data_IF_271198768924
#
_entry.id   IF_271198768924
#
_cell.length_a   1.000
_cell.length_b   1.000
_cell.length_c   1.000
_cell.angle_alpha   90.00
_cell.angle_beta   90.00
_cell.angle_gamma   90.00
#
_symmetry.space_group_name_H-M   'P 1'
#
loop_
_entity.id
_entity.type
_entity.pdbx_description
1 polymer ?
#
# COMPACT_ATOMS: atom_id res chain seq x y z
N UNK A 1 -6.16 -16.57 -14.08
CA UNK A 1 -6.95 -15.77 -13.20
C UNK A 1 -6.33 -14.58 -12.69
N UNK A 2 -7.02 -13.30 -13.11
CA UNK A 2 -6.56 -12.07 -12.34
C UNK A 2 -6.46 -11.78 -11.33
N UNK A 3 -5.93 -11.11 -10.68
CA UNK A 3 -5.76 -10.91 -8.96
C UNK A 3 -6.00 -9.29 -9.06
N UNK A 4 -6.09 -8.97 -7.80
CA UNK A 4 -6.48 -7.35 -7.14
C UNK A 4 -5.41 -7.40 -6.08
N UNK A 5 -4.58 -6.17 -6.03
CA UNK A 5 -3.22 -5.99 -5.43
C UNK A 5 -3.42 -4.39 -4.74
N UNK A 6 -4.20 -4.19 -3.65
CA UNK A 6 -4.60 -3.02 -2.66
C UNK A 6 -3.42 -2.67 -2.14
N UNK A 7 -2.19 -2.12 -2.74
CA UNK A 7 -0.67 -1.63 -2.13
C UNK A 7 -1.30 0.37 -1.24
N UNK A 8 -0.87 0.15 0.35
CA UNK A 8 -0.49 1.19 1.02
C UNK A 8 0.58 2.04 0.23
N UNK A 9 0.54 2.93 0.75
CA UNK A 9 1.63 3.99 -0.12
C UNK A 9 3.09 4.25 1.09
N UNK A 10 2.59 4.75 1.77
CA UNK A 10 3.62 5.43 2.76
C UNK A 10 4.20 4.10 3.31
N UNK A 11 5.56 3.74 3.74
CA UNK A 11 6.12 2.84 4.32
C UNK A 11 5.73 1.43 3.49
N UNK A 12 5.63 1.68 2.23
CA UNK A 12 5.32 0.24 1.36
C UNK A 12 5.53 0.79 0.25
N UNK A 13 5.00 1.35 -0.49
CA UNK A 13 5.69 1.71 -1.94
C UNK A 13 6.76 2.75 -2.21
N UNK A 14 6.55 3.61 -1.01
CA UNK A 14 7.77 4.83 -0.89
C UNK A 14 7.95 4.73 0.39
N UNK A 15 9.59 5.14 1.07
CA UNK A 15 10.21 5.24 2.08
C UNK A 15 10.23 6.88 2.85
N UNK A 16 9.97 6.44 4.16
CA UNK A 16 10.27 8.02 5.00
C UNK A 16 9.34 8.86 4.73
N UNK A 17 7.80 8.73 5.16
CA UNK A 17 6.58 9.62 4.57
C UNK A 17 6.73 10.97 5.11
N UNK A 18 7.30 10.73 5.68
CA UNK A 18 7.61 12.44 6.82
C UNK A 18 8.54 13.50 5.94
N UNK A 19 9.54 13.14 5.22
CA UNK A 19 10.51 13.90 4.54
C UNK A 19 9.51 13.94 3.17
N UNK A 20 8.85 12.78 2.58
CA UNK A 20 7.93 13.16 1.68
C UNK A 20 7.04 13.28 1.82
N UNK A 21 6.30 13.55 2.82
CA UNK A 21 5.00 15.23 2.76
C UNK A 21 5.43 16.61 3.23
N UNK A 22 6.55 16.59 3.96
CA UNK A 22 7.03 17.72 4.04
C UNK A 22 7.73 18.67 2.60
N UNK A 23 7.70 17.79 1.61
CA UNK A 23 7.97 18.55 0.39
C UNK A 23 6.56 19.11 0.17
N UNK A 24 5.60 18.58 0.07
CA UNK A 24 4.17 18.91 -0.31
C UNK A 24 3.71 20.01 0.71
N UNK A 25 4.28 20.48 1.46
CA UNK A 25 4.08 21.67 2.36
C UNK A 25 4.61 22.99 1.63
N UNK A 26 3.33 23.86 1.69
CA UNK A 26 3.85 25.55 0.93
C UNK A 26 5.21 25.97 1.21
N UNK A 27 5.86 26.26 2.52
CA UNK A 27 6.82 27.08 2.78
C UNK A 27 8.05 25.90 2.86
N UNK A 28 8.18 24.90 3.30
CA UNK A 28 9.14 23.81 3.66
C UNK A 28 9.57 23.13 2.39
N UNK A 29 8.15 22.92 1.76
CA UNK A 29 8.66 22.25 0.11
C UNK A 29 9.57 22.86 -0.87
N UNK A 30 9.38 24.25 -0.89
CA UNK A 30 9.93 25.36 -1.77
C UNK A 30 11.74 25.05 -1.09
N UNK A 31 12.07 24.71 -0.25
CA UNK A 31 13.60 24.09 0.33
C UNK A 31 13.96 22.94 0.04
N UNK A 32 12.89 22.47 0.02
CA UNK A 32 13.60 20.35 -0.09
C UNK A 32 13.73 19.99 -1.56
N UNK A 33 14.46 19.36 -1.83
CA UNK A 33 14.66 18.38 -3.66
C UNK A 33 13.11 17.63 -2.84
N UNK A 34 12.46 17.52 -4.34
CA UNK A 34 11.74 16.89 -4.69
C UNK A 34 12.10 14.96 -4.46
N UNK A 35 12.71 14.52 -3.54
CA UNK A 35 12.76 12.79 -3.98
C UNK A 35 12.13 12.36 -3.11
N UNK A 36 12.06 11.05 -3.68
CA UNK A 36 11.29 10.15 -2.95
C UNK A 36 11.72 8.86 -3.01
N UNK A 37 11.86 8.27 -1.74
CA UNK A 37 12.86 7.36 -1.56
C UNK A 37 12.08 5.77 -1.77
N UNK A 38 12.23 5.18 -3.15
CA UNK A 38 11.44 3.93 -3.21
C UNK A 38 11.94 2.96 -2.74
N UNK A 39 10.64 2.22 -2.49
CA UNK A 39 11.03 0.55 -1.44
C UNK A 39 11.61 -0.19 -2.89
N UNK A 40 13.04 -0.67 -2.31
CA UNK A 40 13.23 -1.71 -3.71
C UNK A 40 12.71 -2.66 -4.16
N UNK A 41 12.75 -2.64 -5.37
CA UNK A 41 11.69 -3.77 -6.14
C UNK A 41 10.17 -3.35 -6.93
N UNK A 42 9.77 -1.94 -5.67
CA UNK A 42 8.85 -1.80 -5.88
C UNK A 42 7.87 -1.47 -7.62
N UNK A 43 8.66 -0.75 -8.07
CA UNK A 43 8.40 -0.30 -9.82
C UNK A 43 8.64 -1.58 -10.68
N UNK A 44 9.65 -2.22 -10.26
CA UNK A 44 9.44 -3.50 -10.94
C UNK A 44 8.56 -4.68 -10.59
N UNK A 45 7.75 -4.91 -9.44
CA UNK A 45 6.80 -5.54 -9.21
C UNK A 45 5.53 -5.08 -9.66
N UNK A 46 4.97 -3.53 -9.75
CA UNK A 46 3.91 -3.07 -9.55
C UNK A 46 4.27 -3.23 -11.14
N UNK A 47 4.94 -3.17 -12.18
CA UNK A 47 5.19 -3.43 -13.53
C UNK A 47 5.16 -4.55 -14.11
N UNK A 48 5.47 -5.41 -13.42
CA UNK A 48 5.27 -6.86 -13.52
C UNK A 48 3.95 -7.79 -13.15
N UNK A 49 3.51 -7.32 -12.53
CA UNK A 49 2.01 -7.47 -11.99
C UNK A 49 0.85 -7.03 -12.92
N UNK A 50 1.06 -5.95 -13.71
CA UNK A 50 0.39 -5.25 -14.86
C UNK A 50 0.35 -5.95 -15.84
N UNK A 51 2.11 -6.30 -15.92
CA UNK A 51 2.21 -7.04 -17.07
C UNK A 51 1.31 -8.36 -16.93
N UNK A 52 1.34 -9.26 -15.93
CA UNK A 52 0.77 -10.55 -15.94
C UNK A 52 -1.23 -10.26 -15.54
N UNK A 53 -1.41 -9.04 -16.23
CA UNK A 53 -3.28 -9.00 -16.50
C UNK A 53 -3.44 -8.54 -15.20
N UNK A 54 -2.52 -8.36 -13.88
CA UNK A 54 -3.20 -8.49 -12.57
C UNK A 54 -3.91 -6.95 -12.21
N UNK A 55 -4.83 -6.35 -11.60
CA UNK A 55 -5.14 -4.96 -10.98
C UNK A 55 -4.95 -4.63 -9.81
N UNK A 56 -3.96 -3.58 -9.57
CA UNK A 56 -2.85 -2.78 -8.81
C UNK A 56 -3.84 -1.61 -8.58
N UNK A 57 -3.81 -1.03 -7.28
CA UNK A 57 -4.80 0.19 -6.70
C UNK A 57 -4.00 0.72 -5.44
N UNK A 58 -3.75 1.57 -5.11
CA UNK A 58 -2.81 2.10 -4.21
C UNK A 58 -4.16 2.87 -3.39
N UNK A 59 -4.16 2.35 -2.39
CA UNK A 59 -5.19 2.79 -1.02
C UNK A 59 -4.34 3.28 -0.23
N UNK A 60 -4.14 4.90 0.13
CA UNK A 60 -3.08 5.51 1.01
C UNK A 60 -4.32 6.40 2.06
N UNK A 61 -3.70 6.07 3.65
CA UNK A 61 -4.40 7.18 4.75
C UNK A 61 -3.42 8.94 3.92
N UNK A 62 -4.28 9.34 4.45
CA UNK A 62 -3.87 11.28 4.98
C UNK A 62 -4.33 11.51 6.34
N UNK A 63 -3.23 12.00 7.04
CA UNK A 63 -3.31 12.41 7.76
C UNK A 63 -2.96 14.29 8.37
N UNK A 64 -2.38 14.59 8.02
CA UNK A 64 -1.36 15.54 7.89
C UNK A 64 -1.81 16.42 6.34
N UNK A 65 -1.79 15.78 5.12
CA UNK A 65 -1.53 16.91 4.44
C UNK A 65 -3.24 16.39 3.80
N UNK A 66 -3.99 17.75 3.30
CA UNK A 66 -5.19 17.52 2.65
C UNK A 66 -5.20 16.53 1.32
N UNK A 67 -6.71 16.05 1.18
CA UNK A 67 -6.39 14.39 0.35
C UNK A 67 -6.14 14.94 -1.19
N UNK A 68 -6.13 15.89 -1.54
CA UNK A 68 -5.43 16.67 -3.14
C UNK A 68 -4.59 17.15 -2.96
N UNK A 69 -3.62 17.47 -1.37
CA UNK A 69 -1.75 17.33 -1.88
C UNK A 69 -1.04 15.92 -1.64
N UNK A 70 -2.40 14.96 -1.14
CA UNK A 70 -1.64 13.53 -1.16
C UNK A 70 -1.54 12.63 -2.48
N UNK A 71 -2.73 13.25 -3.15
CA UNK A 71 -2.74 12.96 -4.47
C UNK A 71 -1.75 13.37 -5.62
N UNK A 72 -1.41 14.19 -5.09
CA UNK A 72 -0.08 15.24 -5.92
C UNK A 72 1.32 14.59 -5.46
N UNK A 73 1.21 13.93 -3.94
CA UNK A 73 2.49 13.27 -3.63
C UNK A 73 2.52 12.12 -4.37
N UNK A 74 1.72 10.81 -4.64
CA UNK A 74 1.31 10.24 -5.47
C UNK A 74 1.68 10.72 -6.84
N UNK A 75 1.06 11.40 -7.49
CA UNK A 75 1.48 11.73 -8.82
C UNK A 75 2.90 12.17 -9.00
N UNK A 76 3.30 12.68 -8.46
CA UNK A 76 4.56 13.28 -8.65
C UNK A 76 6.10 12.26 -8.34
N UNK A 77 5.39 10.97 -7.36
CA UNK A 77 6.46 9.79 -7.04
C UNK A 77 5.98 8.87 -8.40
N UNK A 78 5.60 9.21 -9.50
CA UNK A 78 5.70 8.68 -10.73
C UNK A 78 4.33 7.13 -10.69
N UNK A 79 3.58 6.82 -9.56
CA UNK A 79 3.03 5.36 -9.52
C UNK A 79 1.84 6.15 -9.67
N UNK A 80 0.79 6.86 -9.93
CA UNK A 80 -0.47 7.18 -10.21
C UNK A 80 -0.41 6.63 -11.91
N UNK A 81 0.64 6.78 -12.51
CA UNK A 81 0.43 6.25 -13.66
C UNK A 81 0.49 4.49 -13.81
N UNK A 82 1.46 4.33 -13.09
CA UNK A 82 1.54 2.64 -13.14
C UNK A 82 0.64 1.55 -12.69
N UNK A 83 -0.53 2.47 -11.99
CA UNK A 83 -1.78 1.73 -11.33
C UNK A 83 -2.84 2.06 -12.14
N UNK A 84 -3.87 1.14 -11.94
CA UNK A 84 -5.60 1.12 -12.30
C UNK A 84 -5.55 2.33 -11.29
N UNK A 85 -6.04 2.60 -10.07
CA UNK A 85 -6.30 3.33 -9.38
C UNK A 85 -5.57 4.20 -7.91
N UNK A 86 -5.92 5.08 -7.75
CA UNK A 86 -5.48 5.71 -6.59
C UNK A 86 -6.73 6.18 -5.43
N UNK A 87 -6.56 5.53 -4.18
CA UNK A 87 -7.94 5.71 -3.69
C UNK A 87 -6.98 6.57 -2.42
N UNK A 88 -7.49 7.91 -2.17
CA UNK A 88 -6.70 8.41 -0.82
C UNK A 88 -8.24 8.94 0.07
N UNK A 89 -7.78 8.30 1.21
CA UNK A 89 -8.59 8.18 2.57
C UNK A 89 -8.31 8.54 3.43
N UNK A 90 -9.14 9.46 4.75
CA UNK A 90 -9.18 10.01 6.01
C UNK A 90 -8.27 8.38 6.65
N UNK A 91 -9.58 7.48 6.51
CA UNK A 91 -9.51 6.15 7.67
C UNK A 91 -9.48 5.01 6.19
N UNK A 92 -8.52 3.74 6.26
CA UNK A 92 -8.77 2.41 5.63
C UNK A 92 -10.16 2.35 6.47
N UNK A 93 -11.41 1.85 6.18
CA UNK A 93 -12.16 0.69 6.96
C UNK A 93 -12.41 -0.26 5.48
N UNK A 94 -13.08 -1.92 6.05
CA UNK A 94 -13.54 -2.41 5.26
C UNK A 94 -14.48 -1.81 4.07
N UNK A 95 -15.55 -1.29 4.58
CA UNK A 95 -16.49 -0.32 3.53
C UNK A 95 -15.71 -0.09 2.19
N UNK A 96 -14.17 0.87 2.37
CA UNK A 96 -13.91 1.47 1.42
C UNK A 96 -13.02 0.23 0.75
N UNK A 97 -12.39 -0.78 1.36
CA UNK A 97 -11.74 -1.79 0.40
C UNK A 97 -13.18 -2.91 -0.24
N UNK A 98 -14.22 -2.97 0.45
CA UNK A 98 -14.97 -4.07 -0.24
C UNK A 98 -15.73 -2.82 -1.73
N UNK A 99 -15.45 -1.44 -1.51
CA UNK A 99 -16.19 -0.28 -2.69
C UNK A 99 -14.70 -0.73 -3.49
N UNK A 100 -13.61 -0.86 -3.26
CA UNK A 100 -12.42 -1.09 -4.35
C UNK A 100 -12.64 -2.44 -5.05
N UNK A 101 -12.90 -3.23 -4.37
CA UNK A 101 -13.12 -4.60 -5.13
C UNK A 101 -13.99 -5.30 -5.96
N UNK A 102 -15.10 -4.43 -5.25
CA UNK A 102 -16.52 -4.72 -6.46
C UNK A 102 -16.19 -3.58 -7.38
N UNK A 103 -15.05 -2.75 -7.98
CA UNK A 103 -14.79 -2.10 -9.37
C UNK A 103 -14.02 -2.59 -9.98
N UNK A 104 -13.46 -4.04 -9.51
CA UNK A 104 -12.02 -4.93 -10.52
C UNK A 104 -12.75 -6.20 -10.31
N UNK A 105 -13.23 -7.27 -11.74
CA UNK A 105 -13.26 -8.59 -12.18
C UNK A 105 -12.16 -9.15 -11.40
N UNK A 106 -11.57 -9.50 -9.88
CA UNK A 106 -10.78 -9.56 -10.03
C UNK A 106 -10.95 -11.39 -9.12
N UNK A 107 -10.49 -12.72 -9.20
CA UNK A 107 -10.95 -13.85 -8.72
C UNK A 107 -9.93 -13.55 -7.21
N UNK A 108 -8.66 -12.87 -6.92
CA UNK A 108 -8.45 -12.87 -5.39
C UNK A 108 -8.06 -11.51 -5.31
N UNK A 109 -8.27 -11.25 -3.89
CA UNK A 109 -7.62 -9.51 -3.67
C UNK A 109 -6.85 -9.78 -3.01
N UNK A 110 -6.05 -9.08 -2.39
CA UNK A 110 -4.75 -8.89 -1.46
C UNK A 110 -4.60 -7.00 -0.86
N UNK A 111 -4.44 -7.26 0.01
CA UNK A 111 -4.12 -6.00 0.76
C UNK A 111 -2.64 -5.65 0.96
N UNK A 112 -1.85 -5.34 0.65
CA UNK A 112 -0.35 -5.21 1.04
C UNK A 112 -0.08 -3.60 1.88
N UNK A 113 0.82 -4.20 3.20
CA UNK A 113 1.16 -3.09 3.57
C UNK A 113 1.94 -3.04 4.89
N UNK A 114 2.50 -1.98 5.60
CA UNK A 114 3.31 -2.36 6.92
C UNK A 114 2.67 -1.88 8.45
N UNK A 115 1.01 -1.71 7.99
CA UNK A 115 0.50 -1.20 9.15
C UNK A 115 -0.21 -2.15 9.30
N UNK A 116 -0.60 -2.92 10.80
CA UNK A 116 -0.94 -4.11 11.39
C UNK A 116 -3.09 -3.20 10.99
N UNK A 117 -2.71 -2.42 12.10
CA UNK A 117 -4.03 -1.60 12.33
C UNK A 117 -5.07 -1.01 11.08
N UNK A 118 -3.89 -0.43 9.81
CA UNK A 118 -5.09 0.14 9.34
C UNK A 118 -4.75 -0.83 7.66
N UNK A 119 -4.15 -2.00 7.27
CA UNK A 119 -3.56 -3.10 6.55
C UNK A 119 -4.74 -4.38 6.51
N UNK A 120 -3.51 -5.17 7.76
CA UNK A 120 -4.01 -6.20 7.79
C UNK A 120 -5.52 -6.25 8.62
N UNK A 121 -5.83 -5.31 9.57
CA UNK A 121 -7.04 -5.69 10.08
C UNK A 121 -7.95 -5.25 9.37
N UNK A 122 -7.80 -4.75 8.31
CA UNK A 122 -8.83 -3.79 7.54
C UNK A 122 -9.30 -4.92 6.21
N UNK A 123 -7.85 -5.49 5.63
CA UNK A 123 -7.91 -7.11 4.84
C UNK A 123 -8.95 -7.69 5.17
N UNK A 124 -8.11 -8.51 7.14
CA UNK A 124 -9.34 -9.62 7.32
C UNK A 124 -11.15 -9.19 7.13
N UNK A 125 -11.33 -7.77 8.01
CA UNK A 125 -12.63 -7.65 7.80
C UNK A 125 -12.92 -7.46 6.86
N UNK A 126 -12.38 -7.17 5.99
CA UNK A 126 -13.13 -7.30 4.27
C UNK A 126 -13.36 -8.52 3.57
N UNK A 127 -12.60 -9.26 3.92
CA UNK A 127 -12.66 -11.24 3.76
C UNK A 127 -11.63 -11.19 2.90
N UNK A 128 -10.49 -10.34 2.37
CA UNK A 128 -9.39 -10.48 1.78
C UNK A 128 -8.03 -10.81 2.39
N UNK A 129 -7.29 -11.37 1.58
CA UNK A 129 -5.63 -11.91 1.92
C UNK A 129 -4.95 -10.57 2.15
N UNK A 130 -4.48 -10.99 3.78
CA UNK A 130 -3.82 -9.87 4.15
C UNK A 130 -1.98 -9.67 4.06
N UNK A 131 -1.63 -9.33 3.33
CA UNK A 131 -0.15 -9.15 2.89
C UNK A 131 0.94 -8.25 4.10
N UNK A 132 1.47 -8.68 4.56
CA UNK A 132 2.31 -7.70 5.96
C UNK A 132 3.77 -7.82 5.61
N UNK A 133 3.98 -6.82 5.00
CA UNK A 133 5.29 -6.19 4.93
C UNK A 133 6.08 -5.51 6.30
N UNK A 134 6.60 -5.68 7.24
CA UNK A 134 7.46 -5.20 8.43
C UNK A 134 8.49 -4.16 8.18
N UNK A 135 7.91 -2.87 8.82
CA UNK A 135 9.46 -2.04 8.39
C UNK A 135 10.37 -1.73 9.57
N UNK A 136 9.85 -2.36 10.74
CA UNK A 136 10.69 -2.74 11.98
C UNK A 136 11.11 -3.87 12.67
N UNK A 137 11.85 -3.75 12.92
CA UNK A 137 12.92 -5.37 13.52
C UNK A 137 11.95 -5.92 14.91
N UNK A 138 11.32 -6.83 14.71
CA UNK A 138 10.23 -7.55 16.18
C UNK A 138 8.79 -6.98 15.68
N UNK A 139 8.26 -6.36 14.62
CA UNK A 139 7.68 -6.15 14.78
C UNK A 139 6.48 -7.02 13.92
N UNK A 140 6.99 -7.70 13.41
CA UNK A 140 6.53 -9.41 12.76
C UNK A 140 6.21 -10.30 13.90
N UNK A 141 7.06 -10.28 14.43
CA UNK A 141 7.39 -11.12 16.04
C UNK A 141 6.06 -10.96 17.20
N UNK A 142 6.23 -9.48 17.08
CA UNK A 142 4.98 -9.34 18.27
C UNK A 142 3.68 -9.93 17.88
N UNK A 143 3.53 -9.22 16.21
CA UNK A 143 2.26 -9.85 15.70
C UNK A 143 1.95 -11.37 15.76
N UNK A 144 2.82 -12.40 15.67
CA UNK A 144 2.74 -13.55 15.87
C UNK A 144 2.17 -14.46 17.12
N UNK A 145 2.85 -13.62 18.24
CA UNK A 145 2.55 -13.37 19.33
C UNK A 145 1.17 -13.28 20.38
N UNK A 146 0.93 -11.84 19.10
CA UNK A 146 -0.52 -11.34 20.09
C UNK A 146 -1.74 -12.17 19.51
N UNK A 147 -2.01 -13.46 18.97
CA UNK A 147 -2.80 -14.07 18.93
C UNK A 147 -3.22 -14.27 17.42
N UNK A 148 -2.70 -15.66 16.60
CA UNK A 148 -3.42 -16.40 15.63
C UNK A 148 -3.35 -15.48 14.31
N UNK A 149 -2.16 -16.31 13.69
CA UNK A 149 -1.91 -16.55 12.09
C UNK A 149 -3.43 -16.76 12.12
N UNK A 150 -3.95 -16.39 11.08
CA UNK A 150 -5.13 -17.02 10.15
C UNK A 150 -4.84 -17.45 8.81
N UNK A 151 -5.32 -18.08 8.13
CA UNK A 151 -5.16 -18.63 7.15
C UNK A 151 -5.28 -17.91 5.96
N UNK A 152 -5.57 -16.16 6.25
CA UNK A 152 -5.77 -15.63 5.56
C UNK A 152 -4.65 -14.15 5.95
N UNK A 153 -3.58 -14.57 6.41
CA UNK A 153 -2.49 -13.74 6.46
C UNK A 153 -0.83 -13.98 6.24
N UNK A 154 -0.60 -13.61 4.73
CA UNK A 154 0.85 -13.44 4.53
C UNK A 154 2.08 -12.79 5.17
N UNK A 155 2.87 -13.04 5.31
CA UNK A 155 4.16 -12.22 6.15
C UNK A 155 5.35 -12.13 5.40
N UNK A 156 5.59 -11.37 4.41
CA UNK A 156 6.90 -10.88 3.92
C UNK A 156 7.79 -9.80 4.28
N UNK A 157 9.11 -10.68 4.39
CA UNK A 157 10.37 -9.69 4.11
C UNK A 157 10.57 -8.98 3.61
N UNK A 158 10.40 -8.65 2.45
CA UNK A 158 10.49 -7.65 0.76
C UNK A 158 9.33 -7.81 -0.03
N UNK A 159 9.80 -6.65 -0.93
CA UNK A 159 7.77 -6.49 -1.38
C UNK A 159 8.57 -7.63 -2.91
N UNK A 160 9.52 -7.92 -3.02
CA UNK A 160 9.77 -8.69 -4.22
C UNK A 160 8.79 -9.84 -4.26
N UNK A 161 8.67 -10.12 -3.25
CA UNK A 161 8.12 -11.66 -2.78
C UNK A 161 6.45 -11.58 -3.02
N UNK A 162 6.08 -10.28 -3.10
CA UNK A 162 4.66 -10.24 -3.97
C UNK A 162 4.42 -11.07 -5.43
N UNK A 163 5.43 -10.92 -5.88
CA UNK A 163 5.35 -12.17 -7.26
C UNK A 163 5.41 -13.63 -7.18
N UNK A 164 4.94 -13.79 -5.80
CA UNK A 164 5.40 -15.47 -5.37
C UNK A 164 4.01 -15.65 -4.90
N UNK A 165 2.95 -14.86 -4.95
CA UNK A 165 1.97 -14.80 -4.14
C UNK A 165 0.67 -15.74 -5.43
N UNK A 166 -0.07 -16.47 -4.77
CA UNK A 166 -0.78 -17.72 -5.87
C UNK A 166 -1.77 -16.43 -6.38
#
# INVERSE_FOLDING_TARGET
MKRLFILDFDNTVVLNPNYSSFIHLPLIGRLLPRKYLITSGAERVIGELKRRGDFVVILTKTTVLPVKRKMVKVRESGFEEMVDDVVVVRRKTPKVVRAIIERFPAEKAYMVGNSYRNDVEVALKSGITAVYIPRGRGESRKLLEKGGIREKVVVLDRFEEILALP
#
